data_IF_440723234021
#
_entry.id   IF_440723234021
#
_cell.length_a   1.000
_cell.length_b   1.000
_cell.length_c   1.000
_cell.angle_alpha   90.00
_cell.angle_beta   90.00
_cell.angle_gamma   90.00
#
_symmetry.space_group_name_H-M   'P 1'
#
loop_
_entity.id
_entity.type
_entity.pdbx_description
1 polymer ?
#
# COMPACT_ATOMS: atom_id res chain seq x y z
N UNK A 1 -41.94 30.73 17.07
CA UNK A 1 -41.65 30.59 15.90
C UNK A 1 -39.75 30.22 16.48
N UNK A 2 -39.08 31.25 17.85
CA UNK A 2 -37.88 30.54 17.86
C UNK A 2 -37.77 29.35 18.35
N UNK A 3 -38.58 29.27 19.71
CA UNK A 3 -38.42 27.60 20.46
C UNK A 3 -38.55 26.45 19.12
N UNK A 4 -38.97 26.14 18.26
CA UNK A 4 -38.67 25.58 17.30
C UNK A 4 -37.50 25.41 16.41
N UNK A 5 -36.64 26.76 16.54
CA UNK A 5 -35.50 26.48 15.77
C UNK A 5 -34.56 26.32 16.70
N UNK A 6 -34.83 26.22 17.44
CA UNK A 6 -33.23 25.73 19.24
C UNK A 6 -33.51 24.53 19.06
N UNK A 7 -35.22 24.05 19.13
CA UNK A 7 -35.34 22.97 19.14
C UNK A 7 -34.15 21.69 18.32
N UNK A 8 -34.33 22.30 16.94
CA UNK A 8 -34.20 21.86 15.73
C UNK A 8 -32.44 21.83 16.09
N UNK A 9 -31.61 23.12 16.43
CA UNK A 9 -30.50 23.17 16.63
C UNK A 9 -29.65 21.78 17.49
N UNK A 10 -30.86 21.73 19.04
CA UNK A 10 -30.28 20.52 19.39
C UNK A 10 -30.38 19.23 19.17
N UNK A 11 -31.28 18.80 18.13
CA UNK A 11 -31.42 17.62 17.32
C UNK A 11 -30.26 17.34 16.45
N UNK A 12 -29.63 18.48 15.67
CA UNK A 12 -28.51 18.53 14.81
C UNK A 12 -27.32 18.00 15.56
N UNK A 13 -27.14 18.78 17.24
CA UNK A 13 -26.07 18.45 17.75
C UNK A 13 -25.83 17.18 18.42
N UNK A 14 -26.97 16.49 18.50
CA UNK A 14 -27.07 15.46 19.10
C UNK A 14 -27.06 14.24 18.26
N UNK A 15 -27.45 14.77 16.90
CA UNK A 15 -27.59 13.46 15.49
C UNK A 15 -25.60 13.97 15.52
N UNK A 16 -25.24 14.75 15.53
CA UNK A 16 -23.68 14.61 14.76
C UNK A 16 -22.83 14.23 16.10
N UNK A 17 -22.65 14.27 17.29
CA UNK A 17 -22.22 13.77 18.39
C UNK A 17 -22.10 11.70 17.92
N UNK A 18 -24.01 11.59 17.79
CA UNK A 18 -23.81 10.00 17.32
C UNK A 18 -23.20 9.42 16.55
N UNK A 19 -22.86 9.95 14.91
CA UNK A 19 -22.37 9.80 14.09
C UNK A 19 -20.80 9.68 14.38
N UNK A 20 -19.98 10.57 15.44
CA UNK A 20 -18.68 10.84 15.37
C UNK A 20 -18.25 9.63 16.49
N UNK A 21 -18.89 9.02 17.40
CA UNK A 21 -18.55 7.83 18.37
C UNK A 21 -17.90 6.50 17.77
N UNK A 22 -18.79 6.34 16.38
CA UNK A 22 -18.45 5.36 15.55
C UNK A 22 -17.70 5.45 14.27
N UNK A 23 -17.00 6.91 14.78
CA UNK A 23 -15.74 6.48 13.37
C UNK A 23 -14.20 7.47 14.22
N UNK A 24 -14.16 7.07 15.36
CA UNK A 24 -13.63 7.20 16.02
C UNK A 24 -12.41 5.76 15.94
N UNK A 25 -11.37 5.71 15.34
CA UNK A 25 -10.50 4.23 15.77
C UNK A 25 -10.42 3.89 17.22
N UNK A 26 -10.89 2.75 17.51
CA UNK A 26 -10.66 2.76 19.11
C UNK A 26 -9.35 2.50 19.08
N UNK A 27 -9.05 2.88 20.86
CA UNK A 27 -7.82 3.29 21.45
C UNK A 27 -7.04 1.20 21.44
N UNK A 28 -7.21 0.06 20.86
CA UNK A 28 -7.03 -1.29 20.87
C UNK A 28 -5.83 -1.07 20.20
N UNK A 29 -6.08 -0.29 19.06
CA UNK A 29 -5.11 -0.44 17.82
C UNK A 29 -3.69 -0.45 18.53
N UNK A 30 -3.51 0.51 19.30
CA UNK A 30 -2.33 0.38 19.88
C UNK A 30 -1.97 -1.15 21.25
N UNK A 31 -3.03 -1.14 21.61
CA UNK A 31 -2.65 -2.39 22.70
C UNK A 31 -3.01 -3.27 22.24
N UNK A 32 -3.04 -3.87 20.58
CA UNK A 32 -2.71 -4.64 20.26
C UNK A 32 -1.39 -5.19 19.64
N UNK A 33 -0.56 -4.54 20.06
CA UNK A 33 1.48 -4.62 19.67
C UNK A 33 1.72 -4.95 20.84
N UNK A 34 1.32 -4.74 22.39
CA UNK A 34 1.62 -5.15 23.27
C UNK A 34 1.75 -6.58 23.82
N UNK A 35 0.61 -7.53 22.92
CA UNK A 35 1.08 -8.99 22.87
C UNK A 35 1.13 -9.75 21.50
N UNK A 36 2.14 -8.54 21.24
CA UNK A 36 2.59 -9.46 20.01
C UNK A 36 3.94 -10.12 20.08
N UNK A 37 4.03 -11.37 20.01
CA UNK A 37 5.39 -12.35 20.80
C UNK A 37 7.03 -11.77 20.48
N UNK A 38 7.52 -11.80 21.19
CA UNK A 38 8.99 -11.62 21.57
C UNK A 38 9.83 -12.59 20.38
N UNK A 39 9.42 -13.11 19.99
CA UNK A 39 9.94 -14.27 18.85
C UNK A 39 9.89 -13.76 17.59
N UNK A 40 8.36 -13.30 17.37
CA UNK A 40 8.21 -12.86 16.22
C UNK A 40 8.88 -11.86 15.66
N UNK A 41 9.19 -10.46 16.86
CA UNK A 41 9.99 -9.71 16.37
C UNK A 41 11.31 -9.90 16.37
N UNK A 42 11.73 -10.83 17.40
CA UNK A 42 13.74 -11.10 17.11
C UNK A 42 13.71 -11.48 15.33
N UNK A 43 12.69 -13.01 14.99
CA UNK A 43 12.79 -12.61 13.79
C UNK A 43 12.83 -11.86 12.57
N UNK A 44 12.06 -10.93 12.44
CA UNK A 44 12.00 -9.94 11.95
C UNK A 44 13.51 -8.99 11.87
N UNK A 45 13.80 -8.64 12.72
CA UNK A 45 15.04 -7.97 13.34
C UNK A 45 16.20 -8.91 12.82
N UNK A 46 16.06 -10.28 13.17
CA UNK A 46 16.46 -11.32 12.58
C UNK A 46 17.06 -10.91 10.65
N UNK A 47 15.92 -11.04 10.00
CA UNK A 47 15.83 -11.07 8.80
C UNK A 47 16.02 -9.90 8.25
N UNK A 48 16.12 -8.87 8.87
CA UNK A 48 16.67 -7.41 8.37
C UNK A 48 18.13 -7.70 8.64
N UNK A 49 18.71 -8.24 9.56
CA UNK A 49 20.27 -8.34 9.96
C UNK A 49 20.86 -9.06 8.55
N UNK A 50 20.27 -10.14 8.24
CA UNK A 50 20.94 -11.14 7.63
C UNK A 50 20.31 -10.16 6.14
N UNK A 51 20.13 -9.88 5.56
CA UNK A 51 19.37 -8.82 3.96
C UNK A 51 20.78 -8.03 4.44
N UNK A 52 20.68 -7.18 5.39
CA UNK A 52 21.89 -5.93 5.04
C UNK A 52 23.11 -6.53 4.83
N UNK A 53 23.87 -7.53 5.70
CA UNK A 53 24.71 -8.33 5.60
C UNK A 53 24.85 -8.93 4.48
N UNK A 54 23.97 -9.31 3.27
CA UNK A 54 24.17 -9.63 1.89
C UNK A 54 24.63 -8.94 1.31
N UNK A 55 26.13 -8.55 0.99
CA UNK A 55 26.23 -7.70 -0.22
C UNK A 55 26.00 -8.12 -1.69
N UNK A 56 25.58 -9.71 -2.05
CA UNK A 56 24.76 -10.09 -3.00
C UNK A 56 23.61 -9.84 -3.46
N UNK A 57 22.95 -9.19 -2.30
CA UNK A 57 21.40 -9.04 -2.25
C UNK A 57 21.45 -7.50 -2.95
N UNK A 58 22.40 -6.55 -2.57
CA UNK A 58 22.73 -5.34 -2.80
C UNK A 58 22.46 -4.73 -4.32
N UNK A 59 23.30 -5.81 -5.20
CA UNK A 59 23.39 -5.81 -6.74
C UNK A 59 21.56 -6.39 -7.65
N UNK A 60 20.88 -6.59 -6.63
CA UNK A 60 19.65 -6.80 -6.92
C UNK A 60 18.77 -5.52 -7.52
N UNK A 61 18.21 -5.03 -8.34
CA UNK A 61 17.93 -3.35 -8.52
C UNK A 61 16.41 -4.16 -8.31
N UNK A 62 15.92 -5.03 -7.09
CA UNK A 62 14.94 -5.16 -6.35
C UNK A 62 15.04 -4.56 -4.96
N UNK A 63 14.55 -3.35 -5.14
CA UNK A 63 14.54 -3.07 -3.19
C UNK A 63 13.64 -3.93 -2.90
N UNK A 64 13.53 -3.79 -1.52
CA UNK A 64 12.50 -4.70 -0.48
C UNK A 64 11.65 -3.69 0.03
N UNK A 65 10.70 -3.33 -0.67
CA UNK A 65 9.58 -2.75 -0.46
C UNK A 65 8.53 -2.77 0.79
N UNK A 66 8.44 -2.80 1.91
CA UNK A 66 7.99 -2.54 2.98
C UNK A 66 6.94 -1.98 3.44
N UNK A 67 6.37 -1.65 2.04
CA UNK A 67 4.83 -0.87 1.38
C UNK A 67 4.78 0.39 2.17
N UNK A 68 5.93 0.94 3.05
CA UNK A 68 5.79 2.13 3.22
C UNK A 68 5.97 3.23 2.28
N UNK A 69 6.25 2.99 1.67
CA UNK A 69 6.15 4.05 0.05
C UNK A 69 5.17 4.58 -0.22
N UNK A 70 3.73 4.21 -0.17
CA UNK A 70 2.43 4.51 -0.68
C UNK A 70 2.12 4.20 -1.79
N UNK A 71 3.01 2.97 -2.27
CA UNK A 71 2.97 2.29 -3.86
C UNK A 71 3.85 2.89 -5.05
N UNK A 72 5.17 3.32 -4.35
CA UNK A 72 6.09 3.46 -5.09
C UNK A 72 6.87 2.39 -6.27
N UNK A 73 6.96 0.79 -5.04
CA UNK A 73 7.46 0.30 -5.58
C UNK A 73 6.26 -0.53 -6.58
N UNK A 74 5.27 -0.94 -6.25
CA UNK A 74 4.59 -1.20 -7.16
C UNK A 74 4.06 -0.22 -8.54
N UNK A 75 4.22 0.96 -8.48
CA UNK A 75 4.27 1.44 -9.62
C UNK A 75 5.66 1.43 -10.43
N UNK A 76 7.10 0.93 -9.60
CA UNK A 76 7.97 0.70 -10.24
C UNK A 76 8.17 -0.58 -11.04
N UNK A 77 6.90 -1.53 -10.13
CA UNK A 77 7.09 -2.89 -10.83
C UNK A 77 6.22 -3.08 -12.34
N UNK A 78 5.29 -2.00 -11.83
CA UNK A 78 4.05 -1.81 -13.13
C UNK A 78 5.01 -1.41 -14.88
N UNK A 79 5.60 -0.30 -14.38
CA UNK A 79 6.64 0.44 -15.24
C UNK A 79 7.30 -0.89 -15.87
N UNK A 80 8.43 -1.58 -15.03
CA UNK A 80 8.59 -2.57 -15.48
C UNK A 80 8.18 -4.13 -16.47
N UNK A 81 6.92 -4.30 -15.73
CA UNK A 81 5.98 -5.19 -16.60
C UNK A 81 5.56 -4.42 -17.60
N UNK A 82 5.43 -3.20 -17.63
CA UNK A 82 4.68 -2.40 -19.31
C UNK A 82 6.02 -2.34 -20.22
N UNK A 83 6.91 -2.31 -19.40
CA UNK A 83 8.30 -2.04 -20.73
C UNK A 83 8.90 -3.50 -20.94
N UNK A 84 7.88 -4.54 -20.25
CA UNK A 84 8.57 -5.59 -20.87
C UNK A 84 7.48 -6.23 -21.98
N UNK A 85 6.19 -6.06 -21.54
CA UNK A 85 5.65 -6.50 -22.69
C UNK A 85 4.96 -5.51 -24.08
N UNK A 86 5.70 -4.33 -23.87
CA UNK A 86 5.91 -3.66 -25.20
C UNK A 86 7.09 -4.33 -26.21
N UNK A 87 8.39 -4.85 -25.11
CA UNK A 87 9.64 -5.36 -25.65
C UNK A 87 8.85 -6.80 -26.42
N UNK A 88 7.84 -7.36 -25.70
CA UNK A 88 7.74 -8.45 -26.18
C UNK A 88 6.57 -8.49 -27.49
N UNK A 89 5.76 -6.89 -27.65
CA UNK A 89 4.93 -7.04 -28.37
C UNK A 89 4.98 -7.10 -29.69
N UNK A 90 4.37 -8.54 -30.49
CA UNK A 90 4.74 -8.94 -31.61
C UNK A 90 4.51 -7.80 -32.94
N UNK A 91 3.50 -6.94 -32.45
CA UNK A 91 3.13 -5.91 -33.86
C UNK A 91 3.74 -4.47 -33.79
N UNK A 92 4.73 -4.49 -33.35
CA UNK A 92 5.48 -3.24 -32.92
C UNK A 92 5.97 -2.62 -34.71
N UNK A 93 6.02 -1.22 -34.53
CA UNK A 93 6.24 -0.63 -35.77
C UNK A 93 7.64 -1.05 -36.21
N UNK A 94 8.18 -1.82 -37.79
CA UNK A 94 8.99 -1.85 -38.39
C UNK A 94 10.09 -3.72 -38.07
N UNK A 95 8.49 -4.81 -37.51
CA UNK A 95 8.38 -5.90 -37.78
C UNK A 95 7.69 -6.27 -38.94
N UNK A 96 8.77 -6.72 -40.04
CA UNK A 96 7.94 -7.14 -41.21
C UNK A 96 7.57 -8.37 -40.87
N UNK A 97 5.95 -8.62 -41.25
CA UNK A 97 5.09 -9.93 -41.27
C UNK A 97 5.95 -10.67 -42.32
N UNK A 98 6.41 -11.80 -41.51
CA UNK A 98 6.65 -13.18 -42.17
C UNK A 98 6.25 -13.63 -43.61
N UNK A 99 5.13 -12.99 -43.52
CA UNK A 99 4.23 -13.44 -44.81
C UNK A 99 4.19 -13.06 -46.22
N UNK A 100 5.19 -11.71 -46.32
CA UNK A 100 5.50 -11.23 -47.61
C UNK A 100 6.86 -11.30 -47.86
N UNK A 101 7.05 -12.97 -47.93
CA UNK A 101 8.10 -13.30 -48.45
C UNK A 101 7.71 -14.33 -49.69
N UNK A 102 8.65 -14.51 -50.55
CA UNK A 102 7.78 -14.42 -51.95
C UNK A 102 6.99 -15.69 -52.39
#
# INVERSE_FOLDING_TARGET
MQQGIVSFYILLIVAGLFISTNAAPQQGYWSQFDEEDPEALMEIIRLGHTMIRNPELENNKRGLDLGLSRGFSGSQAAKHLMGLAAANYAGGPGRRRRSEQP
#
